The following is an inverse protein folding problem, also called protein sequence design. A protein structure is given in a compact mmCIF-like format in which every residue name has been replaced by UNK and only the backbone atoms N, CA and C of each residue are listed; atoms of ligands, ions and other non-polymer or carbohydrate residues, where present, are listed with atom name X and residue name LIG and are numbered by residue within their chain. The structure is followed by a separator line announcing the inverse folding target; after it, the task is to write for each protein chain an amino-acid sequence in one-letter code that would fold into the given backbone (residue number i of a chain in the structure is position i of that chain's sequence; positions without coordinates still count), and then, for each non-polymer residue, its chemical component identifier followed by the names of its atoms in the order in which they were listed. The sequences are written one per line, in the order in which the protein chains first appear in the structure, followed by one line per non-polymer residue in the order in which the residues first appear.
data_IF_223458937531
#
_entry.id   IF_223458937531
#
_cell.length_a   1.000
_cell.length_b   1.000
_cell.length_c   1.000
_cell.angle_alpha   90.00
_cell.angle_beta   90.00
_cell.angle_gamma   90.00
#
_symmetry.space_group_name_H-M   'P 1'
#
loop_
_entity.id
_entity.type
_entity.pdbx_description
1 polymer ?
#
# COMPACT_ATOMS: atom_id res chain seq x y z
N UNK A 1 14.09 -14.79 8.89
CA UNK A 1 12.87 -13.73 9.97
C UNK A 1 11.72 -14.24 9.93
N UNK A 2 11.37 -14.88 11.14
CA UNK A 2 9.75 -15.44 11.20
C UNK A 2 9.08 -14.43 11.53
N UNK A 3 7.86 -14.35 10.91
CA UNK A 3 6.50 -13.29 10.69
C UNK A 3 5.31 -13.92 11.60
N UNK A 4 4.56 -12.94 12.14
CA UNK A 4 3.39 -13.46 12.86
C UNK A 4 2.40 -13.88 12.24
N UNK A 5 2.03 -15.33 12.84
CA UNK A 5 0.99 -15.54 11.80
C UNK A 5 -0.08 -15.11 11.07
N UNK A 6 -0.68 -13.69 11.93
CA UNK A 6 -1.24 -12.60 11.17
C UNK A 6 -0.92 -11.87 9.85
N UNK A 7 0.49 -11.89 9.99
CA UNK A 7 1.10 -11.51 8.75
C UNK A 7 1.43 -12.75 7.49
N UNK A 8 1.45 -13.50 7.70
CA UNK A 8 1.47 -15.16 7.04
C UNK A 8 0.18 -14.75 6.16
N UNK A 9 -0.89 -15.05 7.10
CA UNK A 9 -2.35 -15.04 6.65
C UNK A 9 -3.24 -13.84 5.76
N UNK A 10 -2.54 -12.47 6.21
CA UNK A 10 -2.99 -11.15 5.57
C UNK A 10 -2.02 -11.50 4.05
N UNK A 11 -0.66 -11.85 3.98
CA UNK A 11 0.10 -12.61 2.62
C UNK A 11 -0.68 -13.54 1.82
N UNK A 12 -1.33 -14.41 2.07
CA UNK A 12 -1.59 -15.37 1.59
C UNK A 12 -3.05 -14.97 1.32
N UNK A 13 -3.76 -14.11 1.53
CA UNK A 13 -5.16 -13.63 1.56
C UNK A 13 -4.63 -12.68 -0.02
N UNK A 14 -4.37 -11.75 0.35
CA UNK A 14 -4.06 -11.04 -0.67
C UNK A 14 -2.73 -11.61 -1.92
N UNK A 15 -2.59 -12.59 -2.06
CA UNK A 15 -2.30 -14.07 -2.95
C UNK A 15 -3.38 -14.22 -3.63
N UNK A 16 -4.72 -14.49 -2.96
CA UNK A 16 -5.65 -14.65 -3.31
C UNK A 16 -6.84 -13.48 -3.81
N UNK A 17 -6.56 -12.54 -3.94
CA UNK A 17 -7.54 -11.17 -4.19
C UNK A 17 -7.52 -10.99 -5.35
N UNK A 18 -8.29 -10.12 -6.21
CA UNK A 18 -8.51 -9.61 -7.66
C UNK A 18 -8.09 -8.20 -6.95
N UNK A 19 -8.45 -8.05 -5.95
CA UNK A 19 -8.38 -5.81 -5.30
C UNK A 19 -6.98 -5.94 -5.25
N UNK A 20 -6.06 -5.01 -6.04
CA UNK A 20 -4.67 -4.53 -5.71
C UNK A 20 -4.53 -4.37 -4.21
N UNK A 21 -3.07 -5.13 -3.25
CA UNK A 21 -2.99 -5.07 -2.14
C UNK A 21 -1.99 -4.98 -1.86
N UNK A 22 -1.68 -4.34 -0.64
CA UNK A 22 -0.02 -3.80 -0.14
C UNK A 22 0.24 -4.12 1.29
N UNK A 23 0.87 -4.88 1.51
CA UNK A 23 1.04 -5.24 2.85
C UNK A 23 2.53 -5.27 3.54
N UNK A 24 2.50 -4.14 4.56
CA UNK A 24 3.81 -3.49 5.00
C UNK A 24 3.51 -3.93 6.97
N UNK A 25 5.18 -3.99 7.14
CA UNK A 25 5.54 -4.15 8.66
C UNK A 25 5.03 -3.18 9.25
N UNK A 26 5.61 -3.00 11.09
CA UNK A 26 5.45 -2.01 11.96
C UNK A 26 6.00 -0.95 11.30
N UNK A 27 7.15 -0.92 10.84
CA UNK A 27 8.05 -0.14 10.39
C UNK A 27 8.06 0.55 8.87
N UNK A 28 6.39 0.33 8.61
CA UNK A 28 6.57 0.19 7.02
C UNK A 28 7.39 -0.04 6.29
N UNK A 29 8.04 -1.87 5.97
CA UNK A 29 8.96 -1.89 5.50
C UNK A 29 7.87 -2.44 4.51
N UNK A 30 7.86 -2.50 2.85
CA UNK A 30 6.97 -3.46 2.39
C UNK A 30 7.01 -4.40 2.00
N UNK A 31 6.19 -5.26 2.54
CA UNK A 31 6.22 -7.04 3.14
C UNK A 31 5.95 -8.07 1.54
N UNK A 32 5.00 -7.36 1.09
CA UNK A 32 4.21 -7.91 -0.43
C UNK A 32 3.59 -6.85 -1.36
N UNK A 33 3.10 -7.21 -2.08
CA UNK A 33 2.25 -6.84 -2.81
C UNK A 33 1.74 -8.10 -4.53
N UNK A 34 0.23 -8.02 -4.08
CA UNK A 34 -0.07 -8.91 -5.14
C UNK A 34 0.10 -8.82 -7.17
N UNK A 35 -0.51 -9.17 -7.26
CA UNK A 35 -0.52 -9.81 -8.92
C UNK A 35 -1.34 -8.39 -9.49
N UNK A 36 -2.76 -7.92 -9.20
CA UNK A 36 -3.18 -7.07 -9.85
C UNK A 36 -2.52 -5.22 -8.94
N UNK A 37 -2.19 -5.30 -7.83
CA UNK A 37 -0.99 -4.35 -7.89
C UNK A 37 0.02 -4.16 -8.67
N UNK A 38 0.71 -4.95 -9.04
CA UNK A 38 2.09 -5.08 -10.09
C UNK A 38 1.25 -4.14 -11.49
N UNK A 39 0.10 -4.23 -11.64
CA UNK A 39 -0.69 -3.60 -12.85
C UNK A 39 -0.81 -2.31 -12.54
N UNK A 40 -0.45 -1.60 -11.61
CA UNK A 40 -0.96 0.00 -11.09
C UNK A 40 0.33 0.32 -10.63
N UNK A 41 1.23 -0.18 -10.27
CA UNK A 41 2.65 0.10 -9.79
C UNK A 41 3.52 0.16 -11.08
N UNK A 42 3.26 -1.23 -12.04
CA UNK A 42 4.14 -0.84 -13.05
C UNK A 42 5.32 -1.38 -12.70
N UNK A 43 5.64 -2.91 -11.94
CA UNK A 43 6.68 -3.40 -11.77
C UNK A 43 5.91 -4.76 -10.95
N UNK A 44 7.08 -5.88 -11.23
CA UNK A 44 6.83 -7.10 -10.50
C UNK A 44 7.13 -6.72 -8.83
N UNK A 45 6.67 -7.29 -8.12
CA UNK A 45 6.98 -7.67 -6.43
C UNK A 45 8.40 -8.46 -6.87
N UNK A 46 8.26 -9.60 -7.68
CA UNK A 46 9.78 -10.48 -7.77
C UNK A 46 10.89 -9.51 -7.86
N UNK A 47 10.47 -8.46 -8.66
CA UNK A 47 12.13 -7.09 -8.74
C UNK A 47 11.73 -6.32 -8.30
N UNK A 48 10.88 -5.70 -7.60
CA UNK A 48 10.87 -4.73 -6.50
C UNK A 48 11.88 -5.35 -4.86
N UNK A 49 11.20 -6.86 -4.73
CA UNK A 49 11.14 -7.06 -3.10
C UNK A 49 10.87 -6.12 -2.23
N UNK A 50 11.52 -6.56 -1.12
CA UNK A 50 11.04 -5.91 0.36
C UNK A 50 11.57 -4.16 0.12
N UNK A 51 10.95 -3.54 0.44
CA UNK A 51 11.66 -2.00 0.81
C UNK A 51 11.55 -1.14 1.55
N UNK A 52 11.73 -0.32 2.05
CA UNK A 52 11.39 -0.06 3.29
C UNK A 52 10.27 1.95 2.76
N UNK A 53 9.36 2.76 3.89
CA UNK A 53 9.01 3.43 3.37
C UNK A 53 9.28 4.61 2.39
N UNK A 54 10.59 4.84 3.18
CA UNK A 54 11.42 5.92 2.48
C UNK A 54 11.75 5.67 0.72
N UNK A 55 11.77 3.94 0.87
CA UNK A 55 11.96 4.01 -0.48
C UNK A 55 10.53 4.38 -1.77
N UNK A 56 9.38 3.20 -1.05
CA UNK A 56 8.54 2.68 -1.63
C UNK A 56 7.33 4.50 -2.13
N UNK A 57 7.40 5.35 -0.63
CA UNK A 57 6.78 6.22 -0.17
C UNK A 57 7.24 7.64 -1.36
N UNK A 58 8.29 7.47 -1.71
CA UNK A 58 8.84 8.25 -3.04
C UNK A 58 9.13 7.77 -3.92
N UNK A 59 9.13 6.09 -4.25
CA UNK A 59 9.37 6.00 -6.12
C UNK A 59 8.11 5.94 -6.51
N UNK A 60 7.45 5.70 -6.85
CA UNK A 60 5.72 5.98 -6.94
C UNK A 60 5.25 7.71 -6.31
N UNK A 61 5.16 8.38 -7.46
CA UNK A 61 4.61 9.84 -7.79
C UNK A 61 3.47 9.95 -7.47
N UNK A 62 3.11 10.37 -6.57
CA UNK A 62 1.74 10.14 -5.96
C UNK A 62 1.05 11.94 -5.89
N UNK A 63 0.41 12.12 -6.46
CA UNK A 63 -0.63 14.04 -6.47
C UNK A 63 -2.02 14.15 -6.59
N UNK A 64 -2.38 14.84 -5.14
CA UNK A 64 -3.75 15.18 -5.10
C UNK A 64 -4.73 15.31 -6.44
N UNK A 65 -5.66 15.47 -5.97
CA UNK A 65 -6.87 15.85 -7.34
C UNK A 65 -6.52 17.47 -7.71
N UNK A 66 -5.70 17.96 -7.38
CA UNK A 66 -5.31 19.59 -7.77
C UNK A 66 -3.94 19.37 -8.93
N UNK A 67 -3.65 18.21 -8.80
CA UNK A 67 -2.18 17.75 -9.73
C UNK A 67 -1.34 18.53 -8.47
N UNK A 68 -1.03 18.54 -7.42
CA UNK A 68 -0.04 18.72 -6.50
C UNK A 68 0.94 17.84 -6.00
N UNK A 69 1.93 17.54 -5.93
CA UNK A 69 2.55 16.24 -5.45
C UNK A 69 2.07 15.79 -3.25
N UNK A 70 2.24 14.89 -3.38
CA UNK A 70 1.23 14.39 -2.12
C UNK A 70 2.26 14.12 -1.42
N UNK A 71 2.97 14.83 0.08
CA UNK A 71 3.67 14.20 0.64
C UNK A 71 3.30 12.89 1.39
N UNK A 72 4.25 12.13 1.73
CA UNK A 72 4.54 10.38 1.92
C UNK A 72 3.30 10.84 3.40
N UNK A 73 3.41 11.58 4.30
CA UNK A 73 2.45 11.49 5.00
C UNK A 73 1.04 11.80 5.20
N UNK A 74 0.86 12.36 3.85
CA UNK A 74 -0.30 12.42 3.39
C UNK A 74 -0.97 10.87 2.75
N UNK A 75 -0.16 10.14 2.52
CA UNK A 75 -0.59 8.93 2.44
C UNK A 75 -1.68 7.54 3.25
N UNK A 76 -2.81 7.43 2.89
CA UNK A 76 -3.57 6.60 3.83
C UNK A 76 -2.45 5.13 4.49
N UNK A 77 -1.85 4.77 3.79
CA UNK A 77 -1.15 3.73 4.28
C UNK A 77 -0.24 4.39 5.27
N UNK A 78 0.44 5.58 5.50
CA UNK A 78 1.26 6.15 6.14
C UNK A 78 0.73 6.62 7.41
N UNK A 79 -0.17 7.29 7.32
CA UNK A 79 -1.56 7.53 8.26
C UNK A 79 -1.88 6.42 9.37
N UNK A 80 -2.16 5.45 8.71
CA UNK A 80 -2.60 3.92 9.13
C UNK A 80 -1.08 3.36 10.02
N UNK A 81 -0.20 3.53 9.61
CA UNK A 81 1.36 3.35 10.64
C UNK A 81 1.47 3.74 11.47
N UNK A 82 1.15 5.33 11.46
CA UNK A 82 1.34 6.44 12.51
C UNK A 82 0.61 6.33 13.46
N UNK A 83 -1.34 6.14 13.06
CA UNK A 83 -2.09 6.25 14.05
C UNK A 83 -2.73 5.08 14.35
N UNK A 84 -2.42 3.86 13.83
CA UNK A 84 -3.03 2.76 13.89
C UNK A 84 -4.60 2.39 13.99
N UNK A 85 -4.78 3.37 12.99
CA UNK A 85 -6.63 3.59 12.42
C UNK A 85 -6.55 3.38 10.51
N UNK A 86 -8.43 3.22 10.45
CA UNK A 86 -8.57 3.25 9.31
C UNK A 86 -8.29 4.40 8.32
N UNK A 87 -7.71 5.07 7.08
CA UNK A 87 -7.53 5.49 6.46
C UNK A 87 -8.59 5.55 4.95
N UNK A 88 -8.67 6.66 4.46
CA UNK A 88 -9.63 6.49 2.86
C UNK A 88 -8.73 7.82 2.05
N UNK A 89 -8.68 7.74 1.17
CA UNK A 89 -8.36 8.91 0.33
C UNK A 89 -7.67 8.50 -1.45
N UNK A 90 -8.69 9.46 -2.30
CA UNK A 90 -8.62 9.54 -3.83
C UNK A 90 -7.55 10.13 -4.33
N UNK A 91 -6.93 9.74 -5.19
CA UNK A 91 -5.46 10.68 -5.47
C UNK A 91 -4.77 9.78 -6.84
N UNK A 92 -3.99 10.48 -7.50
CA UNK A 92 -3.62 10.58 -8.53
C UNK A 92 -2.08 9.56 -8.61
N UNK A 93 -1.72 8.34 -8.80
CA UNK A 93 -0.15 7.63 -8.83
C UNK A 93 0.35 7.82 -10.35
N UNK A 94 1.86 8.01 -10.78
CA UNK A 94 2.25 7.68 -11.66
C UNK A 94 2.97 6.58 -11.49
N UNK A 95 3.08 5.72 -11.99
CA UNK A 95 3.47 4.07 -12.00
C UNK A 95 4.98 4.76 -12.67
N UNK A 96 5.73 3.29 -12.64
CA UNK A 96 7.02 2.99 -12.59
C UNK A 96 7.27 3.29 -14.12
N UNK A 97 5.81 2.78 -15.36
CA UNK A 97 6.54 2.89 -16.42
C UNK A 97 5.62 4.97 -16.95
N UNK A 98 5.67 5.30 -16.50
CA UNK A 98 5.13 6.72 -16.73
C UNK A 98 3.58 6.94 -16.39
N UNK A 99 2.53 6.07 -16.61
CA UNK A 99 1.39 5.93 -16.58
C UNK A 99 0.60 7.01 -15.46
N UNK A 100 0.42 7.51 -15.56
CA UNK A 100 -0.62 8.23 -14.49
C UNK A 100 -2.31 7.83 -14.33
N UNK A 101 -2.94 7.63 -13.50
CA UNK A 101 -3.89 6.93 -12.78
C UNK A 101 -4.79 7.17 -12.11
N UNK A 102 -6.05 7.20 -11.31
CA UNK A 102 -6.28 7.85 -10.25
C UNK A 102 -7.18 6.79 -9.63
N UNK A 103 -6.55 6.50 -8.55
CA UNK A 103 -6.95 5.05 -7.75
C UNK A 103 -7.97 5.78 -6.19
N UNK A 104 -8.63 5.05 -5.57
CA UNK A 104 -8.64 4.89 -4.41
C UNK A 104 -7.92 3.76 -3.69
N UNK A 105 -7.80 4.61 -2.12
CA UNK A 105 -6.84 3.47 -1.73
C UNK A 105 -7.63 3.57 -0.14
N UNK A 106 -7.72 2.54 0.33
CA UNK A 106 -7.80 2.18 1.35
C UNK A 106 -7.14 1.70 2.93
N UNK A 107 -6.97 2.17 3.52
CA UNK A 107 -5.62 1.07 4.94
C UNK A 107 -5.89 1.20 6.03
N UNK A 108 -5.77 -0.13 6.82
CA UNK A 108 -6.24 -0.47 7.29
C UNK A 108 -5.17 -1.32 8.98
N UNK A 109 -4.68 -1.03 9.80
CA UNK A 109 -3.83 -1.91 10.82
C UNK A 109 -4.30 -3.51 10.80
N UNK A 110 -2.94 -4.39 10.87
CA UNK A 110 -2.81 -5.44 11.64
C UNK A 110 -2.96 -5.78 12.57
N UNK A 111 -4.07 -5.73 13.52
CA UNK A 111 -4.16 -6.01 14.96
C UNK A 111 -4.08 -7.51 15.65
N UNK A 112 -2.93 -7.55 16.05
CA UNK A 112 -3.35 -9.30 15.95
C UNK A 112 -3.62 -9.22 18.03
N UNK A 113 -3.06 -10.53 18.64
CA UNK A 113 -3.66 -10.91 19.63
C UNK A 113 -3.22 -9.82 20.88
N UNK A 114 -4.13 -9.22 21.74
CA UNK A 114 -4.07 -8.50 22.70
C UNK A 114 -3.44 -7.00 22.46
N UNK A 115 -4.49 -6.97 21.07
CA UNK A 115 -4.32 -4.98 20.74
C UNK A 115 -2.86 -5.37 20.20
N UNK A 116 -2.25 -6.11 19.84
CA UNK A 116 -0.58 -5.79 19.54
C UNK A 116 -0.28 -5.20 17.88
N UNK A 117 0.19 -4.09 17.52
CA UNK A 117 0.18 -3.39 16.16
C UNK A 117 1.12 -4.50 15.42
N UNK A 118 0.75 -5.09 14.31
CA UNK A 118 2.02 -6.13 13.55
C UNK A 118 2.00 -5.16 12.27
N UNK A 119 1.31 -4.41 11.61
CA UNK A 119 1.74 -4.12 10.25
C UNK A 119 0.21 -3.27 9.65
N UNK A 120 0.02 -3.46 8.32
CA UNK A 120 -0.93 -2.42 7.72
C UNK A 120 -1.06 -3.11 6.33
N UNK A 121 -2.32 -2.61 5.63
CA UNK A 121 -2.95 -3.32 4.62
C UNK A 121 -3.38 -1.93 4.10
N UNK A 122 -2.99 -1.79 2.29
CA UNK A 122 -3.54 -0.72 2.00
C UNK A 122 -4.14 -1.86 0.45
N UNK A 123 -5.00 -1.54 0.22
CA UNK A 123 -6.37 -2.00 -0.70
C UNK A 123 -6.44 -0.68 -1.42
N UNK A 124 -6.41 -0.73 -2.65
CA UNK A 124 -6.67 0.19 -3.79
C UNK A 124 -7.03 -0.38 -5.09
N UNK A 125 -8.03 0.39 -6.05
CA UNK A 125 -8.00 0.34 -7.14
C UNK A 125 -8.64 1.51 -8.21
N UNK A 126 -8.66 0.95 -9.26
CA UNK A 126 -8.68 2.09 -10.38
C UNK A 126 -9.99 2.69 -9.80
N UNK A 127 -10.09 4.13 -9.98
CA UNK A 127 -11.58 4.79 -10.20
C UNK A 127 -11.54 5.81 -11.60
N UNK A 128 -13.07 5.14 -11.98
CA UNK A 128 -13.54 6.29 -13.27
C UNK A 128 -13.17 8.01 -13.49
N UNK A 129 -13.15 8.47 -14.13
CA UNK A 129 -13.12 9.98 -14.83
C UNK A 129 -14.60 10.30 -13.80
N UNK A 130 -15.58 9.45 -13.75
CA UNK A 130 -16.45 10.27 -13.20
C UNK A 130 -17.07 11.02 -12.23
#
# INVERSE_FOLDING_TARGET
MAYRIEIILNRQLAECMAIPAFLTDTDGNLLFYNEPAEDILGRRYEDTGEMPVSEWGTIFKNKDEEGNPLAADELPLVKTLKNKLPYHKTFWIESLTGKSERISVTSYPIIGRAGVFLGAVALFWRTGDE
#
